data_IF_316467057781
#
_entry.id   IF_316467057781
#
_cell.length_a   1.000
_cell.length_b   1.000
_cell.length_c   1.000
_cell.angle_alpha   90.00
_cell.angle_beta   90.00
_cell.angle_gamma   90.00
#
_symmetry.space_group_name_H-M   'P 1'
#
loop_
_entity.id
_entity.type
_entity.pdbx_description
1 polymer ?
#
# COMPACT_ATOMS: atom_id res chain seq x y z
N UNK A 1 -6.71 -7.47 -24.77
CA UNK A 1 -6.72 -7.16 -23.50
C UNK A 1 -6.24 -7.86 -22.58
N UNK A 2 -5.07 -9.00 -23.34
CA UNK A 2 -3.60 -9.20 -22.66
C UNK A 2 -2.88 -8.44 -22.27
N UNK A 3 -2.64 -7.62 -23.62
CA UNK A 3 -1.15 -6.44 -23.16
C UNK A 3 -1.50 -5.70 -22.43
N UNK A 4 -3.24 -5.07 -21.49
CA UNK A 4 -3.31 -4.61 -20.19
C UNK A 4 -2.91 -5.68 -19.31
N UNK A 5 -3.38 -6.53 -19.09
CA UNK A 5 -2.54 -7.08 -18.07
C UNK A 5 -1.19 -7.45 -17.81
N UNK A 6 -0.44 -7.29 -18.84
CA UNK A 6 1.01 -7.78 -18.47
C UNK A 6 1.80 -6.37 -18.49
N UNK A 7 0.75 -4.92 -19.10
CA UNK A 7 1.86 -4.14 -18.77
C UNK A 7 0.83 -3.33 -16.63
N UNK A 8 0.22 -4.05 -16.73
CA UNK A 8 -0.29 -3.64 -15.28
C UNK A 8 0.59 -4.18 -14.14
N UNK A 9 0.77 -5.82 -14.44
CA UNK A 9 2.06 -6.72 -14.37
C UNK A 9 3.50 -5.76 -14.14
N UNK A 10 3.89 -5.76 -14.73
CA UNK A 10 4.88 -4.65 -15.09
C UNK A 10 5.67 -3.52 -14.40
N UNK A 11 4.12 -2.46 -14.55
CA UNK A 11 4.22 -1.67 -13.39
C UNK A 11 4.11 -2.16 -11.66
N UNK A 12 3.54 -2.81 -11.00
CA UNK A 12 3.53 -3.41 -9.86
C UNK A 12 4.98 -4.10 -9.45
N UNK A 13 5.19 -5.16 -10.55
CA UNK A 13 7.13 -5.18 -10.64
C UNK A 13 7.64 -4.15 -10.25
N UNK A 14 7.81 -3.11 -10.73
CA UNK A 14 8.51 -1.54 -10.75
C UNK A 14 8.29 -0.98 -9.48
N UNK A 15 6.56 -1.12 -9.48
CA UNK A 15 6.40 -0.64 -8.15
C UNK A 15 7.05 -0.89 -6.68
N UNK A 16 6.97 -2.52 -6.78
CA UNK A 16 7.19 -3.40 -5.32
C UNK A 16 9.23 -2.81 -5.78
N UNK A 17 9.84 -3.15 -6.97
CA UNK A 17 10.85 -2.71 -6.83
C UNK A 17 11.54 -1.06 -6.16
N UNK A 18 10.78 -0.04 -6.61
CA UNK A 18 10.78 1.38 -5.56
C UNK A 18 10.80 1.11 -4.49
N UNK A 19 9.50 0.51 -3.71
CA UNK A 19 9.49 0.68 -2.66
C UNK A 19 10.38 -0.17 -1.76
N UNK A 20 10.91 -1.49 -2.59
CA UNK A 20 11.98 -2.22 -1.32
C UNK A 20 13.41 -1.16 -1.93
N UNK A 21 13.65 -0.80 -2.99
CA UNK A 21 14.70 0.58 -2.64
C UNK A 21 14.61 1.64 -1.95
N UNK A 22 13.78 1.93 -1.88
CA UNK A 22 13.39 3.42 -0.97
C UNK A 22 13.36 2.91 0.66
N UNK A 23 12.81 1.73 0.65
CA UNK A 23 12.91 1.01 1.86
C UNK A 23 14.66 0.49 2.48
N UNK A 24 15.26 0.19 1.92
CA UNK A 24 16.73 -0.13 2.04
C UNK A 24 17.39 1.26 2.21
N UNK A 25 17.44 2.05 1.44
CA UNK A 25 17.70 3.55 1.54
C UNK A 25 17.52 4.01 2.32
N UNK A 26 16.29 4.17 2.92
CA UNK A 26 16.06 4.57 4.38
C UNK A 26 16.41 3.69 5.66
N UNK A 27 17.03 2.49 5.80
CA UNK A 27 17.73 1.50 6.58
C UNK A 27 18.61 2.00 6.48
N UNK A 28 19.52 2.06 5.03
CA UNK A 28 21.21 2.30 5.43
C UNK A 28 21.05 3.58 6.27
N UNK A 29 22.34 3.85 7.19
CA UNK A 29 22.15 5.17 8.13
C UNK A 29 23.21 5.56 6.56
N UNK A 30 22.62 7.88 6.28
CA UNK A 30 22.56 8.11 5.47
C UNK A 30 24.07 8.50 5.67
N UNK A 31 24.85 9.13 5.16
CA UNK A 31 26.33 9.89 4.99
C UNK A 31 26.20 10.87 6.17
N UNK A 32 24.99 11.72 6.59
CA UNK A 32 24.63 12.98 7.51
C UNK A 32 24.46 11.91 8.42
N UNK A 33 25.15 12.76 9.36
CA UNK A 33 24.96 12.78 11.18
C UNK A 33 23.17 13.14 11.42
N UNK A 34 22.30 12.53 10.83
CA UNK A 34 21.32 12.53 11.40
C UNK A 34 21.15 12.02 13.04
N UNK A 35 19.75 13.22 13.69
CA UNK A 35 19.67 13.21 14.84
C UNK A 35 19.26 11.61 14.85
N UNK A 36 19.19 10.90 16.72
CA UNK A 36 18.67 9.71 16.35
C UNK A 36 16.98 9.76 16.28
N UNK A 37 16.31 10.25 16.82
CA UNK A 37 14.52 10.69 16.57
C UNK A 37 14.40 10.63 15.03
N UNK A 38 15.53 11.50 14.16
CA UNK A 38 15.15 10.97 12.39
C UNK A 38 15.30 10.01 12.22
N UNK A 39 16.47 8.94 12.95
CA UNK A 39 16.52 7.77 12.01
C UNK A 39 15.86 6.85 13.14
N UNK A 40 15.50 7.38 14.00
CA UNK A 40 13.96 6.25 14.64
C UNK A 40 12.90 6.20 13.42
N UNK A 41 11.87 7.62 12.89
CA UNK A 41 11.32 7.93 12.30
C UNK A 41 11.58 6.76 10.96
N UNK A 42 12.91 7.16 10.13
CA UNK A 42 13.44 6.65 8.94
C UNK A 42 13.41 4.70 9.09
N UNK A 43 13.65 4.16 9.87
CA UNK A 43 13.11 2.86 10.35
C UNK A 43 12.03 2.44 10.31
N UNK A 44 11.22 3.45 11.28
CA UNK A 44 9.66 2.99 11.14
C UNK A 44 9.09 3.01 9.22
N UNK A 45 9.43 3.99 9.08
CA UNK A 45 9.24 4.20 7.84
C UNK A 45 9.61 2.88 6.85
N UNK A 46 11.23 2.66 6.60
CA UNK A 46 11.44 1.63 6.07
C UNK A 46 10.69 0.13 6.50
N UNK A 47 10.24 -0.05 7.63
CA UNK A 47 9.14 -1.48 8.09
C UNK A 47 7.71 -0.93 7.67
N UNK A 48 7.23 0.32 7.23
CA UNK A 48 6.22 0.21 6.51
C UNK A 48 6.11 0.01 5.31
N UNK A 49 7.01 0.42 4.22
CA UNK A 49 7.38 -0.05 2.81
C UNK A 49 7.74 -1.00 2.75
N UNK A 50 8.35 -1.92 3.61
CA UNK A 50 8.95 -3.59 3.03
C UNK A 50 7.08 -4.17 3.39
N UNK A 51 6.59 -3.71 4.19
CA UNK A 51 5.09 -4.46 4.86
C UNK A 51 4.21 -4.09 3.46
N UNK A 52 4.10 -2.89 3.04
CA UNK A 52 3.29 -2.37 1.64
C UNK A 52 3.93 -3.01 0.49
N UNK A 53 5.54 -3.76 0.25
CA UNK A 53 5.89 -4.38 -0.59
C UNK A 53 5.51 -5.60 -0.72
N UNK A 54 5.57 -6.28 0.68
CA UNK A 54 5.12 -7.39 0.87
C UNK A 54 3.33 -8.08 0.16
N UNK A 55 2.92 -6.99 1.03
CA UNK A 55 1.02 -6.70 0.74
C UNK A 55 1.16 -6.82 -0.82
N UNK A 56 2.41 -5.68 -1.75
CA UNK A 56 2.11 -5.92 -3.17
C UNK A 56 2.22 -6.93 -3.88
N UNK A 57 3.32 -8.13 -3.75
CA UNK A 57 3.69 -8.94 -3.85
C UNK A 57 2.91 -10.19 -4.03
N UNK A 58 2.21 -10.24 -2.66
CA UNK A 58 0.68 -11.39 -2.51
C UNK A 58 0.34 -11.82 -3.43
N UNK A 59 -0.39 -10.43 -4.16
CA UNK A 59 -1.68 -10.11 -5.15
C UNK A 59 -1.49 -9.69 -6.47
N UNK A 60 -1.58 -10.50 -7.60
CA UNK A 60 -0.99 -9.95 -8.56
C UNK A 60 -2.82 -9.92 -9.43
N UNK A 61 -3.87 -10.13 -8.70
CA UNK A 61 -5.53 -10.02 -9.46
C UNK A 61 -5.93 -9.27 -8.64
N UNK A 62 -6.82 -8.04 -9.36
CA UNK A 62 -7.64 -7.35 -8.52
C UNK A 62 -7.16 -6.14 -8.81
N UNK A 63 -6.03 -5.44 -8.64
CA UNK A 63 -5.43 -3.99 -8.69
C UNK A 63 -6.01 -3.27 -9.60
N UNK A 64 -6.23 -1.67 -9.68
CA UNK A 64 -6.76 -1.10 -10.57
C UNK A 64 -5.90 -0.59 -10.88
N UNK A 65 -5.49 0.02 -12.48
CA UNK A 65 -4.24 0.93 -12.63
C UNK A 65 -4.41 2.13 -11.60
N UNK A 66 -5.28 2.68 -11.48
CA UNK A 66 -5.73 3.78 -10.62
C UNK A 66 -4.77 3.39 -9.20
N UNK A 67 -4.97 2.44 -8.28
CA UNK A 67 -4.49 1.76 -7.98
C UNK A 67 -2.65 1.94 -7.49
N UNK A 68 -2.52 1.70 -8.60
CA UNK A 68 -0.68 1.47 -9.28
C UNK A 68 -0.09 2.94 -9.42
N UNK A 69 -0.83 3.46 -10.10
CA UNK A 69 -0.90 4.85 -10.11
C UNK A 69 -0.83 5.71 -8.61
N UNK A 70 -1.60 5.34 -8.07
CA UNK A 70 -1.38 6.43 -6.37
C UNK A 70 0.08 6.18 -5.99
N UNK A 71 -0.15 5.02 -6.02
CA UNK A 71 1.42 4.03 -5.65
C UNK A 71 2.58 4.43 -6.13
N UNK A 72 2.89 4.86 -7.59
CA UNK A 72 3.76 5.51 -7.78
C UNK A 72 3.68 6.95 -7.57
N UNK A 73 2.86 7.57 -7.50
CA UNK A 73 2.64 8.87 -6.78
C UNK A 73 3.35 9.01 -6.08
N UNK A 74 2.74 8.20 -5.08
CA UNK A 74 3.54 8.03 -3.37
C UNK A 74 4.95 7.81 -3.48
N UNK A 75 5.60 6.88 -4.48
CA UNK A 75 6.71 6.69 -4.09
C UNK A 75 7.91 7.35 -4.94
N UNK A 76 7.69 8.05 -5.50
CA UNK A 76 7.50 9.65 -6.13
C UNK A 76 7.96 11.10 -5.29
N UNK A 77 7.55 11.47 -4.43
CA UNK A 77 6.87 12.08 -3.43
C UNK A 77 7.85 11.34 -2.19
N UNK A 78 8.18 10.39 -1.99
CA UNK A 78 9.37 9.67 -0.94
C UNK A 78 10.32 9.72 -1.33
N UNK A 79 11.04 9.37 -2.78
CA UNK A 79 11.82 10.16 -3.14
C UNK A 79 12.54 11.37 -3.45
N UNK A 80 11.67 12.21 -3.07
CA UNK A 80 11.81 13.75 -3.43
C UNK A 80 11.73 14.38 -1.84
N UNK A 81 11.33 13.66 -0.91
CA UNK A 81 11.65 14.09 0.29
C UNK A 81 13.05 13.07 0.83
N UNK A 82 13.32 12.07 0.30
CA UNK A 82 14.80 11.38 0.45
C UNK A 82 15.63 12.23 0.56
N UNK A 83 15.96 12.88 -1.20
CA UNK A 83 16.56 13.72 -2.17
C UNK A 83 16.87 14.79 -0.62
N UNK A 84 16.03 15.52 -0.70
CA UNK A 84 15.61 16.83 0.28
C UNK A 84 16.74 16.28 1.64
N UNK A 85 15.93 15.45 2.47
CA UNK A 85 17.14 15.04 3.04
C UNK A 85 18.56 15.11 3.39
N UNK A 86 18.56 14.04 1.89
CA UNK A 86 19.65 14.28 1.86
C UNK A 86 20.91 15.26 1.92
N UNK A 87 20.25 16.67 1.16
CA UNK A 87 21.18 17.91 0.96
C UNK A 87 20.97 18.51 2.30
N UNK A 88 20.15 18.59 3.22
CA UNK A 88 19.90 19.11 4.79
C UNK A 88 21.21 19.16 5.70
N UNK A 89 21.64 19.72 6.09
CA UNK A 89 22.31 19.15 6.93
C UNK A 89 22.01 19.45 8.25
N UNK A 90 21.34 20.86 8.42
CA UNK A 90 20.25 21.37 9.32
C UNK A 90 19.52 20.29 10.23
N UNK A 91 19.93 20.11 11.39
CA UNK A 91 18.94 19.05 12.24
C UNK A 91 17.86 19.47 12.84
N UNK A 92 17.41 20.94 12.55
CA UNK A 92 15.79 21.18 12.77
C UNK A 92 15.66 20.73 11.54
N UNK A 93 15.53 21.07 10.28
CA UNK A 93 15.20 21.08 8.82
C UNK A 93 14.56 19.64 8.89
N UNK A 94 15.95 18.60 9.25
CA UNK A 94 15.63 17.36 8.73
C UNK A 94 14.73 16.58 10.04
N UNK A 95 14.39 17.12 11.06
CA UNK A 95 13.23 16.76 11.85
C UNK A 95 11.75 17.46 11.45
N UNK A 96 11.90 18.30 10.45
CA UNK A 96 10.72 18.51 9.56
C UNK A 96 10.37 17.67 8.64
N UNK A 97 11.71 17.60 7.67
CA UNK A 97 11.40 16.57 6.61
C UNK A 97 10.76 15.37 7.21
N UNK A 98 11.41 15.07 8.04
CA UNK A 98 10.94 13.40 9.02
C UNK A 98 9.29 13.41 9.41
N UNK A 99 8.93 14.72 9.77
CA UNK A 99 7.62 15.02 9.95
C UNK A 99 6.53 15.13 8.80
N UNK A 100 7.34 15.52 7.47
CA UNK A 100 7.18 15.54 6.14
C UNK A 100 6.28 14.18 5.27
N UNK A 101 7.07 13.19 6.29
CA UNK A 101 7.41 12.11 5.38
C UNK A 101 6.03 11.04 6.49
N UNK A 102 6.03 11.05 7.74
CA UNK A 102 4.95 10.90 8.61
C UNK A 102 3.91 10.91 8.04
N UNK A 103 3.29 12.52 8.02
CA UNK A 103 2.29 12.79 6.74
C UNK A 103 1.96 12.34 6.14
N UNK A 104 2.82 12.11 5.28
CA UNK A 104 2.51 11.29 3.78
C UNK A 104 2.02 9.81 3.98
N UNK A 105 2.54 9.13 5.00
CA UNK A 105 2.48 7.93 5.39
C UNK A 105 1.06 8.08 6.20
N UNK A 106 0.64 8.43 7.19
CA UNK A 106 -0.65 8.48 7.66
C UNK A 106 -1.73 8.81 6.85
N UNK A 107 -1.73 9.96 5.64
CA UNK A 107 -2.80 9.85 4.72
C UNK A 107 -2.86 9.07 3.68
N UNK A 108 -1.65 7.70 3.80
CA UNK A 108 -2.16 6.78 3.01
C UNK A 108 -2.12 5.51 3.29
N UNK A 109 -2.02 5.31 4.41
CA UNK A 109 -2.40 3.99 4.64
C UNK A 109 -3.42 3.33 4.68
N UNK A 110 -4.32 4.05 5.27
CA UNK A 110 -6.02 3.95 5.18
C UNK A 110 -6.38 3.48 4.05
N UNK A 111 -6.20 4.37 3.17
CA UNK A 111 -6.22 3.97 1.50
C UNK A 111 -5.87 2.81 1.03
N UNK A 112 -4.70 2.75 1.24
CA UNK A 112 -3.91 1.49 1.02
C UNK A 112 -4.54 0.00 1.47
N UNK A 113 -4.57 0.48 2.63
CA UNK A 113 -5.76 -0.92 2.85
C UNK A 113 -6.64 -1.30 2.71
N UNK A 114 -7.55 -0.30 2.44
CA UNK A 114 -9.01 -0.63 1.84
C UNK A 114 -8.66 -1.30 0.11
N UNK A 115 -7.65 -0.14 -0.37
CA UNK A 115 -7.27 -0.96 -1.89
C UNK A 115 -7.20 -2.51 -1.67
N UNK A 116 -5.90 -2.87 -0.84
CA UNK A 116 -5.83 -4.20 -0.49
C UNK A 116 -7.21 -4.97 -0.59
N UNK A 117 -7.82 -4.32 0.04
CA UNK A 117 -9.60 -5.43 1.14
C UNK A 117 -9.98 -5.37 -0.64
N UNK A 118 -10.58 -4.64 -1.19
CA UNK A 118 -10.81 -4.65 -2.80
C UNK A 118 -10.40 -6.00 -3.57
N UNK A 119 -8.86 -5.60 -3.60
CA UNK A 119 -8.03 -6.57 -4.39
C UNK A 119 -8.48 -8.08 -3.74
N UNK A 120 -8.79 -8.07 -2.41
CA UNK A 120 -8.91 -9.49 -1.97
C UNK A 120 -10.37 -9.86 -2.34
N UNK A 121 -11.40 -8.79 -2.51
CA UNK A 121 -12.49 -9.33 -2.81
C UNK A 121 -12.56 -9.97 -4.07
N UNK A 122 -11.85 -9.05 -5.12
CA UNK A 122 -12.28 -9.38 -6.14
C UNK A 122 -10.95 -10.86 -6.72
N UNK A 123 -10.08 -11.26 -5.76
CA UNK A 123 -9.34 -12.72 -5.87
C UNK A 123 -10.31 -13.45 -5.22
N UNK A 124 -11.13 -13.44 -4.07
CA UNK A 124 -12.50 -14.34 -3.55
C UNK A 124 -13.07 -14.57 -4.94
N UNK A 125 -13.47 -13.51 -5.69
CA UNK A 125 -14.39 -13.50 -6.34
C UNK A 125 -14.11 -14.60 -7.36
N UNK A 126 -12.79 -14.21 -8.09
CA UNK A 126 -12.33 -15.50 -8.62
C UNK A 126 -12.11 -16.79 -8.59
N UNK A 127 -11.29 -16.89 -7.74
CA UNK A 127 -11.57 -18.29 -6.85
C UNK A 127 -12.84 -19.02 -6.71
N UNK A 128 -14.03 -17.95 -6.51
CA UNK A 128 -15.33 -18.33 -6.43
C UNK A 128 -15.62 -18.99 -7.56
N UNK A 129 -15.29 -18.68 -8.53
CA UNK A 129 -15.71 -18.31 -10.31
C UNK A 129 -15.18 -20.07 -10.30
N UNK A 130 -13.79 -20.47 -10.32
CA UNK A 130 -13.14 -21.44 -10.52
C UNK A 130 -13.66 -22.64 -9.73
N UNK A 131 -14.36 -22.59 -8.57
CA UNK A 131 -14.89 -23.35 -7.82
C UNK A 131 -16.27 -23.56 -8.08
N UNK A 132 -17.38 -22.92 -9.29
CA UNK A 132 -18.30 -23.08 -9.79
C UNK A 132 -19.51 -22.59 -8.62
N UNK A 133 -18.53 -21.77 -7.76
CA UNK A 133 -19.49 -20.79 -7.07
C UNK A 133 -20.10 -19.70 -7.24
N UNK A 134 -20.88 -19.58 -8.50
CA UNK A 134 -21.47 -18.92 -8.93
C UNK A 134 -22.23 -17.02 -8.07
N UNK A 135 -22.72 -17.45 -7.44
CA UNK A 135 -23.35 -16.72 -6.50
C UNK A 135 -22.70 -15.92 -5.63
N UNK A 136 -21.46 -16.95 -4.59
CA UNK A 136 -20.74 -16.06 -3.92
C UNK A 136 -19.58 -14.92 -4.79
N UNK A 137 -19.26 -15.47 -6.00
CA UNK A 137 -18.78 -14.92 -7.05
C UNK A 137 -19.24 -13.12 -7.21
N UNK A 138 -20.20 -13.27 -7.51
CA UNK A 138 -21.33 -12.22 -7.63
C UNK A 138 -21.27 -11.34 -6.31
N UNK A 139 -21.49 -11.92 -5.33
CA UNK A 139 -21.49 -11.03 -3.91
C UNK A 139 -20.04 -10.39 -3.63
N UNK A 140 -18.55 -11.28 -3.98
CA UNK A 140 -17.60 -10.65 -3.99
C UNK A 140 -17.23 -9.34 -4.33
N UNK A 141 -17.82 -9.82 -5.59
CA UNK A 141 -17.55 -8.65 -6.29
C UNK A 141 -17.93 -7.12 -6.71
N UNK A 142 -19.55 -7.45 -5.78
CA UNK A 142 -20.96 -6.28 -5.77
C UNK A 142 -19.83 -5.98 -4.59
N UNK A 143 -19.29 -6.62 -3.22
CA UNK A 143 -18.77 -6.08 -2.13
C UNK A 143 -17.63 -5.09 -2.47
N UNK A 144 -16.48 -5.20 -3.61
CA UNK A 144 -15.63 -4.68 -4.04
C UNK A 144 -15.86 -3.46 -4.33
N UNK A 145 -16.77 -3.15 -5.59
CA UNK A 145 -17.31 -2.43 -6.49
C UNK A 145 -18.10 -1.23 -5.31
N UNK A 146 -18.87 -1.40 -4.23
CA UNK A 146 -19.35 -0.57 -3.10
C UNK A 146 -18.21 -0.24 -2.30
N UNK A 147 -16.99 -0.60 -1.74
CA UNK A 147 -15.65 -0.51 -1.30
C UNK A 147 -15.02 0.15 -1.86
N UNK A 148 -14.92 0.31 -2.86
CA UNK A 148 -14.36 1.55 -4.24
C UNK A 148 -14.92 2.65 -4.05
N UNK A 149 -16.27 2.43 -4.40
CA UNK A 149 -17.57 3.27 -4.85
C UNK A 149 -17.15 4.48 -3.19
N UNK A 150 -17.47 3.96 -2.26
CA UNK A 150 -16.65 4.44 -0.98
C UNK A 150 -15.75 5.27 -1.07
N UNK A 151 -14.58 4.48 -1.05
CA UNK A 151 -13.30 5.52 -1.24
C UNK A 151 -12.95 6.41 -1.83
N UNK A 152 -13.96 5.61 -3.41
CA UNK A 152 -13.36 7.38 -4.34
C UNK A 152 -14.67 8.60 -4.24
N UNK A 153 -15.64 8.30 -3.47
CA UNK A 153 -16.46 9.70 -2.87
C UNK A 153 -15.99 10.02 -1.89
N UNK A 154 -15.08 9.29 -1.15
CA UNK A 154 -14.52 10.18 0.77
C UNK A 154 -15.74 9.98 1.58
N UNK A 155 -16.72 8.86 1.16
CA UNK A 155 -17.42 8.13 1.74
C UNK A 155 -17.00 7.67 3.36
N UNK A 156 -15.58 7.51 3.23
CA UNK A 156 -14.57 6.19 4.24
C UNK A 156 -13.57 7.66 4.61
N UNK A 157 -13.59 7.76 5.96
CA UNK A 157 -12.77 8.70 6.90
C UNK A 157 -11.60 7.97 7.10
N UNK A 158 -10.67 8.23 6.25
CA UNK A 158 -9.46 7.74 6.05
C UNK A 158 -8.48 7.80 7.34
N UNK A 159 -8.58 9.14 8.32
CA UNK A 159 -8.01 9.30 9.43
C UNK A 159 -8.84 8.93 10.96
N UNK A 160 -9.49 7.85 10.97
CA UNK A 160 -9.71 7.31 11.90
C UNK A 160 -9.52 6.26 12.58
N UNK A 161 -8.33 6.24 13.45
CA UNK A 161 -7.18 5.45 13.53
C UNK A 161 -7.97 4.01 14.51
N UNK A 162 -9.37 4.10 15.43
CA UNK A 162 -10.14 3.14 16.02
C UNK A 162 -10.43 2.18 14.81
N UNK A 163 -11.38 2.99 13.88
CA UNK A 163 -11.55 2.35 12.60
C UNK A 163 -10.45 1.48 11.80
N UNK A 164 -9.26 2.02 11.71
CA UNK A 164 -8.35 1.29 10.98
C UNK A 164 -8.19 0.07 11.74
N UNK A 165 -7.51 -0.04 13.14
CA UNK A 165 -7.95 -1.33 13.13
C UNK A 165 -8.68 -2.58 13.31
N UNK A 166 -9.90 -2.19 13.14
CA UNK A 166 -11.12 -3.10 12.64
C UNK A 166 -11.11 -3.45 11.38
N UNK A 167 -10.43 -2.12 10.28
CA UNK A 167 -10.47 -2.88 9.11
C UNK A 167 -8.80 -3.85 8.50
N UNK A 168 -8.11 -3.49 10.10
CA UNK A 168 -6.80 -4.47 9.62
C UNK A 168 -7.22 -5.54 10.05
N UNK A 169 -7.98 -6.34 10.88
CA UNK A 169 -8.65 -7.07 11.46
C UNK A 169 -9.90 -7.51 10.89
N UNK A 170 -10.51 -7.30 9.70
CA UNK A 170 -11.27 -7.34 8.74
C UNK A 170 -10.29 -8.09 7.52
N UNK A 171 -9.27 -6.96 7.11
CA UNK A 171 -8.29 -7.54 6.02
C UNK A 171 -7.86 -8.61 6.41
N UNK A 172 -7.19 -9.14 7.69
CA UNK A 172 -6.87 -10.56 8.18
C UNK A 172 -7.60 -11.35 7.59
N UNK A 173 -9.00 -11.67 8.01
CA UNK A 173 -10.32 -12.31 8.17
C UNK A 173 -10.24 -12.98 6.13
N UNK A 174 -10.41 -11.60 5.39
CA UNK A 174 -10.31 -11.98 3.77
C UNK A 174 -9.29 -12.44 3.24
N UNK A 175 -8.16 -12.22 3.94
CA UNK A 175 -6.46 -13.11 3.53
C UNK A 175 -6.98 -13.95 4.01
N UNK A 176 -7.29 -14.80 5.08
CA UNK A 176 -7.61 -16.32 5.30
C UNK A 176 -8.52 -17.02 4.71
N UNK A 177 -9.72 -16.41 4.79
CA UNK A 177 -10.74 -16.85 3.60
C UNK A 177 -10.17 -17.15 2.21
N UNK A 178 -9.31 -16.34 1.91
CA UNK A 178 -8.71 -16.55 0.13
C UNK A 178 -7.55 -17.74 0.21
N UNK A 179 -6.84 -17.80 1.61
CA UNK A 179 -5.94 -18.53 1.37
C UNK A 179 -6.41 -19.98 1.17
N UNK A 180 -7.77 -19.95 2.23
CA UNK A 180 -8.47 -21.52 2.17
C UNK A 180 -9.46 -21.55 0.91
N UNK A 181 -9.11 -20.82 -0.09
CA UNK A 181 -9.67 -21.19 -1.24
C UNK A 181 -8.54 -21.76 -2.01
N UNK A 182 -7.50 -21.26 -1.96
CA UNK A 182 -6.34 -21.35 -2.95
C UNK A 182 -6.33 -22.99 -3.17
N UNK A 183 -5.70 -23.60 -4.12
CA UNK A 183 -5.18 -24.85 -4.28
C UNK A 183 -4.62 -25.43 -3.20
#
# INVERSE_FOLDING_TARGET
MRVNQDQMAEQQMQTIQTLRAISVHLAKDSSNSLTEDSREVLRELARWLEKRAVRQSERFVGKTKAALTRTRLFCLQLERLLEKLEHTPEANEQSYICDEFSELVDGHQQRYLYEDMIGCLRELSSESIDRGQGRQAVMYNEMAGRLETRLECGHIDLNDDKQRAKDEALYAEFRQKLEAMRP
#
